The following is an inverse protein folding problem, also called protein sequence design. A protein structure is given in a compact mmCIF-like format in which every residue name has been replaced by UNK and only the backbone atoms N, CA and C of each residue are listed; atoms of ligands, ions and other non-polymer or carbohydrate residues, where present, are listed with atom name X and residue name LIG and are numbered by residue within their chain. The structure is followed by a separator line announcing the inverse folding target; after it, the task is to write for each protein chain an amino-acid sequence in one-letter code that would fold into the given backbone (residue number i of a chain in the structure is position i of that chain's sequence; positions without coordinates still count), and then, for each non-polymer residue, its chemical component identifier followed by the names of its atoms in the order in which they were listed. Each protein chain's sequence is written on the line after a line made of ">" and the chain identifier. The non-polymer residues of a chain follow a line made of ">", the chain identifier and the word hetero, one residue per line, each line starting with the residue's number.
data_IF_514129585193
#
_entry.id   IF_514129585193
#
_cell.length_a   1.000
_cell.length_b   1.000
_cell.length_c   1.000
_cell.angle_alpha   90.00
_cell.angle_beta   90.00
_cell.angle_gamma   90.00
#
_symmetry.space_group_name_H-M   'P 1'
#
loop_
_entity.id
_entity.type
_entity.pdbx_description
1 polymer ?
#
# COMPACT_ATOMS: atom_id res chain seq x y z
N UNK A 1 14.81 -47.17 -14.59
CA UNK A 1 15.09 -46.64 -13.83
C UNK A 1 14.65 -45.03 -14.32
N UNK A 2 13.94 -43.99 -13.81
CA UNK A 2 14.09 -43.11 -14.24
C UNK A 2 14.77 -42.08 -13.66
N UNK A 3 15.63 -41.46 -13.71
CA UNK A 3 16.51 -40.39 -12.73
C UNK A 3 15.75 -38.75 -13.22
N UNK A 4 15.44 -37.88 -11.93
CA UNK A 4 14.69 -36.62 -11.53
C UNK A 4 15.09 -35.88 -12.84
N UNK A 5 14.35 -35.51 -13.60
CA UNK A 5 13.54 -34.26 -13.86
C UNK A 5 14.48 -33.39 -13.84
N UNK A 6 15.83 -32.39 -14.06
CA UNK A 6 16.10 -30.98 -14.09
C UNK A 6 14.51 -30.01 -13.31
N UNK A 7 14.20 -29.51 -12.60
CA UNK A 7 13.29 -28.07 -12.72
C UNK A 7 14.40 -26.64 -13.74
N UNK A 8 13.37 -26.51 -14.58
CA UNK A 8 13.76 -25.38 -15.49
C UNK A 8 13.58 -24.44 -14.72
N UNK A 9 14.83 -23.81 -14.66
CA UNK A 9 15.03 -22.31 -13.80
C UNK A 9 13.76 -21.28 -14.67
N UNK A 10 12.80 -21.11 -14.10
CA UNK A 10 12.39 -19.94 -14.66
C UNK A 10 12.58 -18.32 -14.31
N UNK A 11 13.23 -18.06 -16.01
CA UNK A 11 13.81 -17.15 -16.35
C UNK A 11 13.14 -15.98 -15.19
N UNK A 12 14.61 -14.78 -14.66
CA UNK A 12 13.98 -13.71 -14.25
C UNK A 12 13.95 -12.60 -15.02
N UNK A 13 12.82 -11.94 -15.00
CA UNK A 13 12.79 -10.82 -16.25
C UNK A 13 13.96 -10.28 -16.24
N UNK A 14 14.28 -9.96 -17.44
CA UNK A 14 15.52 -9.15 -17.57
C UNK A 14 14.96 -7.64 -17.01
N UNK A 15 15.77 -6.07 -16.60
CA UNK A 15 16.21 -5.18 -16.24
C UNK A 15 15.12 -4.22 -17.26
N UNK A 16 14.57 -4.50 -18.08
CA UNK A 16 14.26 -3.38 -19.56
C UNK A 16 12.53 -3.58 -19.72
N UNK A 17 11.39 -4.30 -19.03
CA UNK A 17 10.19 -4.50 -19.14
C UNK A 17 9.76 -3.33 -18.60
N UNK A 18 9.33 -2.01 -18.64
CA UNK A 18 9.03 -0.84 -17.50
C UNK A 18 7.44 -1.25 -17.42
N UNK A 19 7.08 -2.31 -17.81
CA UNK A 19 5.19 -2.49 -18.12
C UNK A 19 4.73 -3.84 -17.14
N UNK A 20 6.16 -4.53 -16.76
CA UNK A 20 5.95 -6.28 -15.89
C UNK A 20 5.88 -5.10 -14.52
N UNK A 21 4.97 -5.54 -14.09
CA UNK A 21 4.51 -5.07 -12.64
C UNK A 21 3.24 -6.18 -11.86
N UNK A 22 2.92 -5.61 -10.43
CA UNK A 22 2.16 -6.66 -9.61
C UNK A 22 0.62 -6.40 -10.33
N UNK A 23 0.61 -5.62 -10.99
CA UNK A 23 -0.51 -5.30 -11.90
C UNK A 23 -0.97 -6.89 -12.75
N UNK A 24 -0.09 -7.70 -13.28
CA UNK A 24 -0.44 -8.56 -14.12
C UNK A 24 -0.77 -10.04 -13.97
N UNK A 25 -0.50 -9.79 -12.24
CA UNK A 25 -0.80 -10.95 -11.38
C UNK A 25 -2.70 -10.38 -10.49
N UNK A 26 -2.89 -9.82 -11.24
CA UNK A 26 -4.54 -8.82 -10.80
C UNK A 26 -5.65 -9.48 -11.59
N UNK A 27 -6.31 -10.19 -10.84
CA UNK A 27 -7.55 -10.71 -11.15
C UNK A 27 -8.95 -9.71 -11.22
N UNK A 28 -9.96 -9.36 -11.47
CA UNK A 28 -11.31 -8.79 -10.91
C UNK A 28 -12.36 -9.84 -10.39
N UNK A 29 -13.40 -9.73 -9.54
CA UNK A 29 -13.79 -10.65 -9.48
C UNK A 29 -14.86 -10.88 -10.78
N UNK A 30 -15.84 -9.43 -10.96
CA UNK A 30 -16.64 -9.67 -12.27
C UNK A 30 -16.07 -8.82 -13.67
N UNK A 31 -16.67 -8.94 -15.06
CA UNK A 31 -16.77 -8.26 -15.85
C UNK A 31 -16.98 -6.68 -15.55
N UNK A 32 -17.88 -6.66 -14.50
CA UNK A 32 -18.50 -5.51 -13.95
C UNK A 32 -17.38 -4.55 -13.10
N UNK A 33 -16.58 -5.32 -12.65
CA UNK A 33 -15.69 -4.65 -11.20
C UNK A 33 -14.91 -3.82 -11.16
N UNK A 34 -14.92 -2.55 -10.57
CA UNK A 34 -14.82 -1.52 -10.88
C UNK A 34 -13.23 -1.21 -10.19
N UNK A 35 -13.02 -2.13 -9.04
CA UNK A 35 -11.73 -2.86 -8.73
C UNK A 35 -11.26 -3.78 -8.18
N UNK A 36 -10.15 -4.30 -8.10
CA UNK A 36 -9.67 -5.88 -7.87
C UNK A 36 -9.14 -5.91 -6.34
N UNK A 37 -10.56 -6.86 -5.56
CA UNK A 37 -9.40 -7.21 -4.38
C UNK A 37 -8.18 -7.27 -3.94
N UNK A 38 -8.06 -6.93 -2.93
CA UNK A 38 -6.28 -7.44 -2.05
C UNK A 38 -6.43 -8.00 -0.99
N UNK A 39 -5.70 -8.67 -0.50
CA UNK A 39 -5.72 -9.83 0.61
C UNK A 39 -4.58 -8.95 1.46
N UNK A 40 -5.27 -9.50 3.22
CA UNK A 40 -3.75 -9.27 3.85
C UNK A 40 -2.84 -10.29 3.52
N UNK A 41 -1.58 -9.83 4.46
CA UNK A 41 -0.50 -11.08 4.34
C UNK A 41 -0.37 -11.77 5.67
N UNK A 42 -1.18 -10.83 6.80
CA UNK A 42 -1.32 -11.27 8.13
C UNK A 42 -2.40 -10.86 8.72
N UNK A 43 -2.70 -11.71 9.75
CA UNK A 43 -3.62 -11.58 10.95
C UNK A 43 -3.76 -10.40 11.53
N UNK A 44 -4.94 -9.46 11.40
CA UNK A 44 -5.21 -8.34 12.13
C UNK A 44 -6.23 -8.55 13.73
N UNK A 45 -5.33 -7.97 14.39
CA UNK A 45 -6.50 -7.73 15.98
C UNK A 45 -5.97 -6.22 15.57
N UNK A 46 -7.58 -5.63 15.48
CA UNK A 46 -7.25 -4.87 16.42
C UNK A 46 -7.65 -4.23 17.88
N UNK A 47 -7.18 -3.47 18.90
CA UNK A 47 -7.73 -4.15 20.45
C UNK A 47 -8.01 -2.44 20.50
N UNK A 48 -7.94 -1.48 19.66
CA UNK A 48 -8.20 0.19 20.58
C UNK A 48 -8.40 0.58 19.26
N UNK A 49 -9.16 1.81 18.89
CA UNK A 49 -9.28 2.63 17.75
C UNK A 49 -8.01 3.44 17.13
N UNK A 50 -6.87 2.75 17.66
CA UNK A 50 -5.18 3.75 16.86
C UNK A 50 -5.24 2.75 15.50
N UNK A 51 -5.04 3.83 14.10
CA UNK A 51 -4.74 3.58 12.94
C UNK A 51 -3.61 2.42 13.37
N UNK A 52 -3.75 0.89 12.68
CA UNK A 52 -2.60 0.45 12.61
C UNK A 52 -2.53 -0.01 10.69
N UNK A 53 -0.74 0.16 10.99
CA UNK A 53 -0.32 -0.55 9.24
C UNK A 53 0.00 -1.92 9.08
N UNK A 54 -1.11 -2.46 7.97
CA UNK A 54 -1.05 -4.06 8.14
C UNK A 54 -0.65 -4.21 6.56
N UNK A 55 0.32 -5.41 6.52
CA UNK A 55 1.21 -5.56 5.30
C UNK A 55 0.00 -6.15 4.80
N UNK A 56 -0.28 -6.06 2.75
CA UNK A 56 -0.67 -6.73 2.07
C UNK A 56 -0.25 -7.97 1.23
N UNK A 57 -0.35 -8.40 0.69
CA UNK A 57 0.39 -9.85 -0.03
C UNK A 57 0.92 -9.46 -1.49
N UNK A 58 0.60 -7.62 -1.82
CA UNK A 58 1.28 -7.20 -2.71
C UNK A 58 2.21 -6.51 -2.86
N UNK A 59 3.14 -6.37 -3.77
CA UNK A 59 4.37 -5.44 -3.84
C UNK A 59 4.64 -5.22 -4.86
N UNK A 60 4.77 -3.61 -5.60
CA UNK A 60 5.37 -2.82 -6.40
C UNK A 60 6.69 -3.60 -7.22
N UNK A 61 6.85 -3.00 -8.35
CA UNK A 61 6.50 -1.64 -8.93
C UNK A 61 4.82 -2.11 -9.25
N UNK A 62 3.76 -1.73 -9.48
CA UNK A 62 2.94 -1.73 -10.06
C UNK A 62 2.89 -2.18 -11.50
N UNK A 63 3.66 -1.86 -12.94
CA UNK A 63 3.80 -1.97 -13.71
C UNK A 63 2.36 -0.49 -14.61
N UNK A 64 2.47 -0.96 -15.88
CA UNK A 64 1.54 -0.32 -16.93
C UNK A 64 1.65 1.59 -16.87
N UNK A 65 2.35 1.56 -15.97
CA UNK A 65 2.22 3.12 -15.63
C UNK A 65 0.39 3.50 -15.16
N UNK A 66 0.18 2.70 -14.37
CA UNK A 66 -0.91 2.73 -13.87
C UNK A 66 -0.47 3.21 -12.45
N UNK A 67 -1.43 4.07 -11.47
CA UNK A 67 -1.94 4.51 -9.78
C UNK A 67 -2.51 3.59 -9.51
N UNK A 68 -2.68 3.40 -8.23
CA UNK A 68 -3.96 2.85 -7.69
C UNK A 68 -4.81 3.68 -6.54
N UNK A 69 -6.04 3.90 -6.43
CA UNK A 69 -7.07 3.89 -5.45
C UNK A 69 -7.42 2.62 -4.11
N UNK A 70 -6.96 2.24 -3.01
CA UNK A 70 -7.02 1.39 -2.19
C UNK A 70 -8.38 1.94 -1.06
N UNK A 71 -8.85 1.28 -1.55
CA UNK A 71 -10.71 1.47 -0.96
C UNK A 71 -11.03 0.13 -0.08
N UNK A 72 -11.86 0.45 0.94
CA UNK A 72 -12.56 -0.84 1.48
C UNK A 72 -13.70 -1.63 1.01
N UNK A 73 -13.64 -2.63 1.15
CA UNK A 73 -14.93 -3.42 0.69
C UNK A 73 -16.16 -2.93 1.13
N UNK A 74 -17.39 -2.41 1.11
CA UNK A 74 -18.72 -2.01 1.93
C UNK A 74 -19.33 -3.06 2.74
N UNK A 75 -18.77 -4.00 2.53
CA UNK A 75 -18.90 -5.23 3.38
C UNK A 75 -18.66 -5.28 5.05
N UNK A 76 -17.27 -4.84 4.89
CA UNK A 76 -16.61 -5.10 6.02
C UNK A 76 -17.23 -3.59 7.09
N UNK A 77 -18.02 -2.85 6.65
CA UNK A 77 -18.73 -1.58 7.23
C UNK A 77 -19.54 -2.09 8.77
N UNK A 78 -20.16 -2.96 8.54
CA UNK A 78 -21.25 -3.43 9.50
C UNK A 78 -20.63 -3.92 10.92
N UNK A 79 -18.97 -3.89 10.92
CA UNK A 79 -18.38 -4.21 11.85
C UNK A 79 -17.30 -3.40 12.85
N UNK A 80 -18.03 -1.84 12.35
CA UNK A 80 -16.81 -0.64 12.87
C UNK A 80 -15.54 -0.46 12.64
N UNK A 81 -15.17 -1.38 11.45
CA UNK A 81 -14.08 -1.77 10.87
C UNK A 81 -13.84 -0.63 9.54
N UNK A 82 -12.61 0.26 9.21
CA UNK A 82 -12.25 1.16 8.77
C UNK A 82 -10.82 1.04 8.56
N UNK A 83 -10.99 1.32 6.90
CA UNK A 83 -9.83 1.87 6.09
C UNK A 83 -9.30 2.83 5.57
N UNK A 84 -8.22 3.74 5.84
CA UNK A 84 -7.90 4.93 5.49
C UNK A 84 -7.68 5.03 3.78
N UNK A 85 -8.26 5.84 2.89
CA UNK A 85 -8.10 5.77 1.46
C UNK A 85 -6.59 5.60 1.31
N UNK A 86 -5.84 5.02 0.17
CA UNK A 86 -4.66 5.18 -0.29
C UNK A 86 -4.61 5.21 -1.25
N UNK A 87 -3.72 6.43 -1.84
CA UNK A 87 -3.18 6.39 -3.14
C UNK A 87 -1.83 6.18 -3.63
N UNK A 88 -2.01 5.55 -4.32
CA UNK A 88 -0.39 4.70 -4.73
C UNK A 88 -0.09 5.24 -5.80
N UNK A 89 1.33 5.43 -5.93
CA UNK A 89 1.64 6.05 -7.36
C UNK A 89 2.18 5.16 -8.05
N UNK A 90 2.33 5.69 -9.73
CA UNK A 90 2.58 4.18 -10.33
C UNK A 90 3.98 3.86 -10.49
N UNK A 91 4.69 4.33 -9.72
CA UNK A 91 6.55 3.98 -9.74
C UNK A 91 6.73 3.84 -8.25
N UNK A 92 5.77 3.67 -7.84
CA UNK A 92 5.83 3.06 -6.34
C UNK A 92 6.66 1.88 -5.98
N UNK A 93 7.92 1.31 -5.21
CA UNK A 93 7.86 0.40 -5.26
C UNK A 93 8.57 -0.18 -3.70
N UNK A 94 7.51 -1.21 -3.07
CA UNK A 94 7.28 -1.41 -1.71
C UNK A 94 6.00 -2.27 -1.69
N UNK A 95 5.92 -2.78 -0.54
CA UNK A 95 4.55 -3.33 0.12
C UNK A 95 3.54 -2.18 0.15
N UNK A 96 2.75 -2.98 -0.39
CA UNK A 96 1.38 -1.88 -0.17
C UNK A 96 0.46 -1.94 0.96
N UNK A 97 0.90 -1.38 1.41
CA UNK A 97 0.23 -1.31 3.12
C UNK A 97 -1.06 -1.03 3.10
N UNK A 98 -2.51 -1.43 4.29
CA UNK A 98 -3.14 -0.87 4.63
C UNK A 98 -3.05 -0.11 5.55
N UNK A 99 -3.50 1.22 5.46
CA UNK A 99 -3.95 1.70 7.19
C UNK A 99 -5.18 1.63 7.98
N UNK A 100 -5.67 0.49 8.50
CA UNK A 100 -6.45 0.02 9.28
C UNK A 100 -6.96 0.75 10.75
N UNK A 101 -8.24 0.76 11.04
CA UNK A 101 -8.75 1.41 12.16
C UNK A 101 -10.12 0.55 12.60
N UNK A 102 -10.69 0.35 14.05
CA UNK A 102 -11.79 0.07 14.45
C UNK A 102 -12.59 1.00 15.09
N UNK A 103 -13.59 1.36 15.25
CA UNK A 103 -14.77 2.11 16.34
C UNK A 103 -14.83 1.42 17.29
N UNK A 104 -15.18 -0.10 16.90
CA UNK A 104 -15.64 -1.05 17.90
C UNK A 104 -14.37 -2.46 18.43
N UNK A 105 -13.66 -1.93 19.05
CA UNK A 105 -12.97 -2.87 19.52
C UNK A 105 -13.73 -3.96 20.42
N UNK A 106 -13.32 -5.35 20.22
CA UNK A 106 -12.13 -6.05 19.78
C UNK A 106 -12.63 -6.22 18.09
N UNK A 107 -11.86 -6.14 16.98
CA UNK A 107 -11.97 -6.81 15.97
C UNK A 107 -11.02 -7.38 15.38
N UNK A 108 -10.88 -8.80 14.86
CA UNK A 108 -9.88 -9.19 14.48
C UNK A 108 -10.96 -9.93 12.54
N UNK A 109 -9.48 -9.86 11.94
CA UNK A 109 -9.73 -10.05 11.10
C UNK A 109 -8.45 -11.26 10.32
N UNK A 110 -8.84 -12.87 9.92
CA UNK A 110 -7.66 -13.75 9.41
C UNK A 110 -6.81 -13.19 8.39
N UNK A 111 -5.45 -13.70 8.18
CA UNK A 111 -4.77 -13.59 6.78
C UNK A 111 -5.32 -14.05 5.81
N UNK A 112 -5.18 -13.66 4.66
CA UNK A 112 -6.09 -13.90 3.50
C UNK A 112 -6.95 -13.20 3.38
N UNK A 113 -7.66 -12.42 4.00
CA UNK A 113 -9.40 -12.13 4.05
C UNK A 113 -8.84 -10.62 2.88
N UNK A 114 -10.13 -10.84 2.33
CA UNK A 114 -10.06 -9.47 1.01
C UNK A 114 -10.68 -8.43 1.55
N UNK A 115 -10.42 -7.60 2.20
CA UNK A 115 -11.31 -6.13 2.95
C UNK A 115 -11.00 -4.78 1.96
N UNK A 116 -10.52 -5.00 1.43
CA UNK A 116 -9.89 -3.74 0.06
C UNK A 116 -10.25 -4.10 -1.09
N UNK A 117 -10.10 -3.49 -1.98
CA UNK A 117 -10.08 -3.27 -3.13
C UNK A 117 -9.00 -2.00 -3.70
N UNK A 118 -8.18 -2.62 -4.73
CA UNK A 118 -7.31 -1.67 -5.65
C UNK A 118 -8.42 -1.25 -7.02
N UNK A 119 -8.99 0.10 -7.19
CA UNK A 119 -9.12 1.21 -8.18
C UNK A 119 -8.16 1.74 -8.91
N UNK A 120 -7.87 0.91 -10.37
CA UNK A 120 -6.74 1.41 -11.14
C UNK A 120 -7.38 2.37 -11.78
N UNK A 121 -6.38 3.73 -12.15
CA UNK A 121 -6.25 4.96 -12.91
C UNK A 121 -5.21 5.27 -14.11
N UNK A 122 -5.39 6.34 -14.67
CA UNK A 122 -4.03 6.43 -15.20
C UNK A 122 -4.01 8.14 -14.50
N UNK A 123 -3.34 8.65 -14.28
CA UNK A 123 -2.79 9.82 -13.43
C UNK A 123 -2.90 11.07 -14.43
N UNK A 124 -3.39 12.07 -14.45
CA UNK A 124 -2.60 13.01 -15.44
C UNK A 124 -2.41 13.64 -14.84
N UNK A 125 -0.83 14.06 -13.89
CA UNK A 125 -0.32 15.10 -13.58
C UNK A 125 0.56 16.05 -14.10
N UNK A 126 0.74 17.09 -13.90
CA UNK A 126 1.76 17.91 -14.84
C UNK A 126 2.49 17.37 -14.43
N UNK A 127 4.01 17.00 -15.06
CA UNK A 127 5.13 17.08 -14.67
C UNK A 127 5.85 17.88 -14.74
N UNK A 128 7.02 18.51 -13.89
CA UNK A 128 7.98 19.36 -14.20
C UNK A 128 9.53 18.81 -13.52
N UNK A 129 10.28 18.14 -14.42
CA UNK A 129 11.14 17.46 -13.70
C UNK A 129 12.00 15.98 -14.40
N UNK A 130 13.02 15.89 -14.29
CA UNK A 130 13.58 14.87 -14.32
C UNK A 130 13.06 13.52 -13.27
N UNK A 131 12.45 12.22 -13.82
CA UNK A 131 11.70 11.12 -12.52
C UNK A 131 12.77 10.56 -11.81
N UNK A 132 12.84 10.82 -10.33
CA UNK A 132 13.39 9.83 -9.59
C UNK A 132 12.56 9.00 -9.47
N UNK A 133 12.90 7.75 -8.70
CA UNK A 133 11.85 6.62 -8.46
C UNK A 133 12.08 6.48 -6.54
N UNK A 134 10.95 6.34 -6.32
CA UNK A 134 11.08 6.61 -4.72
C UNK A 134 10.25 5.07 -4.21
N UNK A 135 10.74 4.41 -3.43
CA UNK A 135 10.05 3.50 -1.88
C UNK A 135 9.39 3.82 -1.18
N UNK A 136 8.88 5.12 -1.13
CA UNK A 136 7.96 5.94 -0.12
C UNK A 136 6.39 5.72 -0.87
N UNK A 137 5.09 5.26 -0.13
CA UNK A 137 4.03 5.72 -0.25
C UNK A 137 3.57 6.02 1.11
N UNK A 138 2.59 6.62 1.17
CA UNK A 138 1.93 7.55 2.18
C UNK A 138 2.81 8.49 3.24
N UNK A 139 2.60 9.96 1.81
CA UNK A 139 3.68 10.44 2.40
C UNK A 139 4.96 11.31 1.86
N UNK A 140 4.93 10.55 0.54
CA UNK A 140 6.94 10.57 0.07
C UNK A 140 7.32 11.47 -0.93
N UNK A 141 6.09 12.48 -1.26
CA UNK A 141 6.21 14.11 -1.58
C UNK A 141 5.77 15.52 -0.98
N UNK A 142 5.93 15.03 0.67
CA UNK A 142 6.36 16.27 1.60
C UNK A 142 5.11 15.68 2.86
N UNK A 143 5.95 15.60 3.73
CA UNK A 143 5.78 16.46 5.41
C UNK A 143 4.46 17.15 5.67
N UNK A 144 3.02 16.85 5.80
CA UNK A 144 2.29 17.85 6.21
C UNK A 144 2.34 18.01 7.73
N UNK A 145 3.18 19.93 8.51
CA UNK A 145 2.77 19.99 9.41
C UNK A 145 1.53 19.43 10.62
N UNK A 146 2.05 18.48 11.07
CA UNK A 146 0.59 17.95 11.55
C UNK A 146 1.12 17.84 13.09
N UNK A 147 0.49 18.56 13.84
CA UNK A 147 0.41 18.00 15.90
C UNK A 147 -0.58 18.01 16.10
N UNK A 148 -0.46 16.75 17.05
CA UNK A 148 -1.46 16.24 18.03
C UNK A 148 -1.27 16.71 18.95
N UNK A 149 -2.38 17.33 19.12
CA UNK A 149 -2.42 17.96 20.85
C UNK A 149 -3.19 16.95 21.82
N UNK A 150 -2.16 16.48 22.71
CA UNK A 150 -2.87 15.91 23.73
C UNK A 150 -3.58 16.85 25.00
N UNK A 151 -5.15 16.62 25.34
CA UNK A 151 -5.24 17.86 25.93
C UNK A 151 -4.56 17.41 27.78
N UNK A 152 -3.71 16.38 27.61
CA UNK A 152 -3.39 16.26 29.45
C UNK A 152 -1.90 16.60 29.47
N UNK A 153 -1.22 17.63 28.73
CA UNK A 153 -0.34 18.74 29.06
C UNK A 153 0.96 17.96 29.35
N UNK A 154 1.27 16.54 28.84
CA UNK A 154 2.27 16.29 28.93
C UNK A 154 3.25 15.83 27.86
N UNK A 155 4.28 16.37 27.21
CA UNK A 155 4.97 15.80 26.60
C UNK A 155 4.58 15.60 24.85
N UNK A 156 5.49 15.89 24.11
CA UNK A 156 5.55 15.41 22.48
C UNK A 156 5.00 13.86 22.27
N UNK A 157 3.76 13.40 21.81
CA UNK A 157 3.74 12.10 21.60
C UNK A 157 4.26 12.22 20.78
N UNK A 158 5.65 10.68 21.14
CA UNK A 158 6.55 10.18 20.58
C UNK A 158 6.03 9.68 18.72
N UNK A 159 6.43 10.31 17.61
CA UNK A 159 6.30 10.36 16.69
C UNK A 159 6.78 8.83 15.76
N UNK A 160 6.47 7.95 16.00
CA UNK A 160 6.59 6.49 15.62
C UNK A 160 5.88 6.39 14.64
N UNK A 161 4.61 7.21 14.27
CA UNK A 161 3.44 7.72 13.29
C UNK A 161 4.42 8.21 12.34
N UNK A 162 4.83 8.84 12.29
CA UNK A 162 6.19 9.74 11.31
C UNK A 162 7.30 9.33 10.43
N UNK A 163 8.38 8.50 11.18
CA UNK A 163 9.07 8.08 11.40
C UNK A 163 9.19 6.44 10.35
N UNK A 164 7.76 5.72 10.29
CA UNK A 164 7.47 4.10 9.54
C UNK A 164 7.21 4.93 7.95
N UNK A 165 6.52 6.23 7.50
CA UNK A 165 6.25 6.55 6.53
C UNK A 165 6.75 7.53 5.52
N UNK A 166 8.25 8.10 6.09
CA UNK A 166 8.89 9.14 5.33
C UNK A 166 10.76 8.78 5.79
N UNK A 167 10.86 8.05 4.54
CA UNK A 167 12.12 7.82 4.62
C UNK A 167 12.59 8.48 3.12
N UNK A 168 13.43 10.06 3.88
CA UNK A 168 13.43 10.63 2.40
C UNK A 168 15.10 10.63 2.38
N UNK A 169 15.22 10.93 1.21
CA UNK A 169 16.59 11.28 0.38
C UNK A 169 16.82 12.81 0.24
N UNK A 170 17.62 13.68 0.47
CA UNK A 170 17.42 14.58 0.10
C UNK A 170 18.47 14.46 -0.47
N UNK A 171 18.74 14.90 -2.41
CA UNK A 171 19.82 15.18 -2.87
C UNK A 171 20.18 16.95 -2.52
N UNK A 172 20.34 17.14 -1.53
CA UNK A 172 20.92 18.37 -2.07
C UNK A 172 22.02 19.01 -3.06
N UNK A 173 21.53 19.34 -4.07
CA UNK A 173 22.39 20.58 -5.09
C UNK A 173 21.84 22.16 -4.98
N UNK A 174 22.96 22.47 -4.40
CA UNK A 174 22.67 23.99 -4.00
C UNK A 174 22.22 24.61 -5.51
N UNK A 175 21.60 25.91 -5.36
CA UNK A 175 22.01 27.29 -5.99
C UNK A 175 21.46 27.84 -4.95
#
# INVERSE_FOLDING_TARGET
>A
MQGPRKREIKHLPSRSDKNAGCLDSLASATAGSAGVDLATAIDITLLDTQVRLVNSVLWGPLGRGLSMLLIRHSSVSRHGFFVVPGLIDADFRGNIKLMVYTLCPPVTIPKGEKIVQLILFEAKVPCQGEREWGSGGFGSTGQAALTNYDSRGLGTADNRFERLFFHYKTSSRGL
#
